data_IF_203393716902
#
_entry.id   IF_203393716902
#
_cell.length_a   1.000
_cell.length_b   1.000
_cell.length_c   1.000
_cell.angle_alpha   90.00
_cell.angle_beta   90.00
_cell.angle_gamma   90.00
#
_symmetry.space_group_name_H-M   'P 1'
#
loop_
_entity.id
_entity.type
_entity.pdbx_description
1 polymer ?
#
# COMPACT_ATOMS: atom_id res chain seq x y z
N UNK A 1 -15.02 15.19 -2.01
CA UNK A 1 -13.32 14.26 -2.31
C UNK A 1 -13.42 13.13 -2.56
N UNK A 2 -13.51 11.88 -1.06
CA UNK A 2 -13.90 10.49 -1.90
C UNK A 2 -14.57 9.64 -2.46
N UNK A 3 -15.86 10.69 -2.89
CA UNK A 3 -17.10 10.55 -3.76
C UNK A 3 -16.14 10.63 -5.60
N UNK A 4 -16.07 11.85 -5.64
CA UNK A 4 -15.31 12.02 -6.44
C UNK A 4 -14.46 11.45 -7.49
N UNK A 5 -13.53 10.88 -6.24
CA UNK A 5 -12.26 9.66 -5.99
C UNK A 5 -12.80 8.16 -7.06
N UNK A 6 -14.01 7.73 -5.93
CA UNK A 6 -14.31 7.05 -6.21
C UNK A 6 -15.21 6.93 -7.89
N UNK A 7 -15.86 8.12 -7.84
CA UNK A 7 -16.84 8.34 -9.40
C UNK A 7 -16.00 8.39 -10.57
N UNK A 8 -14.46 9.10 -10.46
CA UNK A 8 -13.49 9.10 -11.43
C UNK A 8 -12.90 7.72 -11.66
N UNK A 9 -12.63 6.77 -10.29
CA UNK A 9 -12.22 5.55 -10.17
C UNK A 9 -13.16 4.51 -10.96
N UNK A 10 -14.43 4.77 -11.08
CA UNK A 10 -15.41 3.86 -11.69
C UNK A 10 -15.49 3.84 -13.24
N UNK A 11 -15.23 5.07 -13.56
CA UNK A 11 -15.12 5.48 -14.83
C UNK A 11 -13.98 5.15 -15.46
N UNK A 12 -12.58 4.98 -14.74
CA UNK A 12 -11.37 4.85 -15.20
C UNK A 12 -10.87 3.23 -14.74
N UNK A 13 -11.24 2.21 -14.82
CA UNK A 13 -11.17 0.78 -14.40
C UNK A 13 -9.66 0.77 -14.41
N UNK A 14 -9.24 0.88 -15.35
CA UNK A 14 -7.69 0.69 -15.70
C UNK A 14 -6.84 0.68 -13.94
N UNK A 15 -7.45 2.14 -13.29
CA UNK A 15 -7.03 2.64 -11.71
C UNK A 15 -7.42 0.91 -10.98
N UNK A 16 -8.81 0.21 -10.97
CA UNK A 16 -8.51 -0.89 -10.30
C UNK A 16 -8.17 -2.36 -10.24
N UNK A 17 -7.39 -2.26 -11.79
CA UNK A 17 -6.72 -3.41 -12.84
C UNK A 17 -5.57 -3.52 -12.03
N UNK A 18 -4.80 -1.78 -12.17
CA UNK A 18 -3.29 -1.59 -11.61
C UNK A 18 -3.30 -2.26 -9.85
N UNK A 19 -4.28 -1.92 -9.25
CA UNK A 19 -4.04 -1.93 -7.84
C UNK A 19 -4.76 -3.28 -7.62
N UNK A 20 -5.19 -4.60 -8.34
CA UNK A 20 -5.76 -5.57 -8.21
C UNK A 20 -4.24 -6.45 -8.50
N UNK A 21 -3.96 -5.65 -9.83
CA UNK A 21 -2.39 -6.82 -10.33
C UNK A 21 -1.52 -6.68 -9.50
N UNK A 22 -1.12 -5.11 -8.38
CA UNK A 22 -0.32 -4.95 -7.09
C UNK A 22 -0.66 -5.39 -6.06
N UNK A 23 -1.87 -5.95 -6.00
CA UNK A 23 -2.22 -6.54 -5.01
C UNK A 23 -1.85 -8.19 -4.51
N UNK A 24 -1.95 -9.11 -6.19
CA UNK A 24 -1.81 -10.09 -6.29
C UNK A 24 -0.51 -10.28 -6.33
N UNK A 25 0.74 -9.23 -6.79
CA UNK A 25 2.00 -9.37 -6.99
C UNK A 25 2.61 -9.65 -5.20
N UNK A 26 1.80 -8.40 -4.49
CA UNK A 26 2.08 -8.59 -3.24
C UNK A 26 1.66 -9.48 -2.43
N UNK A 27 0.73 -10.63 -3.10
CA UNK A 27 0.34 -11.23 -2.06
C UNK A 27 1.16 -12.55 -2.66
N UNK A 28 1.21 -12.88 -3.48
CA UNK A 28 2.47 -13.84 -4.01
C UNK A 28 3.93 -13.63 -3.28
N UNK A 29 4.30 -12.47 -3.24
CA UNK A 29 5.59 -11.95 -2.50
C UNK A 29 5.72 -12.36 -1.19
N UNK A 30 4.32 -11.94 -0.64
CA UNK A 30 3.74 -12.60 0.76
C UNK A 30 4.02 -13.96 1.19
N UNK A 31 3.69 -14.96 0.31
CA UNK A 31 3.40 -16.49 -0.11
C UNK A 31 4.91 -16.45 0.40
N UNK A 32 5.91 -16.46 -0.98
CA UNK A 32 7.56 -16.28 -1.13
C UNK A 32 8.38 -16.09 0.26
N UNK A 33 8.00 -15.27 0.87
CA UNK A 33 8.47 -14.68 2.21
C UNK A 33 8.63 -15.34 3.09
N UNK A 34 6.93 -16.02 3.25
CA UNK A 34 6.91 -16.98 3.98
C UNK A 34 7.44 -18.17 3.76
N UNK A 35 7.70 -18.73 2.67
CA UNK A 35 8.20 -20.07 2.61
C UNK A 35 10.10 -19.52 2.96
N UNK A 36 10.30 -18.26 2.36
CA UNK A 36 12.14 -18.31 2.63
C UNK A 36 12.21 -18.30 4.03
N UNK A 37 11.28 -17.78 4.85
CA UNK A 37 11.50 -17.55 6.57
C UNK A 37 11.66 -18.77 7.20
N UNK A 38 10.50 -20.29 6.41
CA UNK A 38 10.23 -21.39 7.42
C UNK A 38 11.65 -22.12 6.67
N UNK A 39 11.78 -21.87 5.27
CA UNK A 39 13.69 -22.38 4.31
C UNK A 39 14.60 -21.86 5.62
N UNK A 40 14.95 -20.90 6.17
CA UNK A 40 16.03 -20.67 6.31
C UNK A 40 16.08 -21.14 8.09
N UNK A 41 14.80 -21.02 8.88
CA UNK A 41 14.62 -22.15 9.87
C UNK A 41 14.75 -23.14 10.07
N UNK A 42 14.27 -24.10 8.45
CA UNK A 42 14.27 -25.21 8.28
C UNK A 42 15.96 -25.88 8.37
N UNK A 43 16.84 -24.91 7.62
CA UNK A 43 18.35 -24.85 7.22
C UNK A 43 19.02 -25.09 8.06
N UNK A 44 19.27 -23.71 9.14
CA UNK A 44 19.99 -23.16 10.23
C UNK A 44 20.02 -23.29 11.46
N UNK A 45 18.30 -23.90 11.98
CA UNK A 45 18.80 -23.55 13.43
C UNK A 45 18.88 -24.70 14.06
N UNK A 46 20.34 -25.04 14.96
CA UNK A 46 20.38 -25.96 15.70
C UNK A 46 19.50 -26.52 16.23
N UNK A 47 19.62 -28.30 16.00
CA UNK A 47 18.70 -29.32 16.08
C UNK A 47 17.71 -29.32 15.01
N UNK A 48 17.37 -28.50 14.32
CA UNK A 48 16.68 -28.83 13.15
C UNK A 48 17.16 -30.27 11.79
N UNK A 49 16.25 -30.58 11.13
CA UNK A 49 16.35 -32.16 10.71
C UNK A 49 17.57 -31.85 9.37
N UNK A 50 17.50 -30.53 9.07
CA UNK A 50 18.84 -30.33 7.69
C UNK A 50 19.87 -29.12 7.73
N UNK A 51 19.85 -30.00 9.13
CA UNK A 51 21.17 -28.75 9.99
C UNK A 51 22.08 -30.15 10.58
N UNK A 52 22.63 -30.63 8.86
CA UNK A 52 23.83 -31.60 9.06
C UNK A 52 24.84 -31.41 7.70
N UNK A 53 24.12 -31.00 6.51
CA UNK A 53 24.84 -29.73 6.13
C UNK A 53 25.75 -28.68 6.36
N UNK A 54 24.93 -27.84 6.88
CA UNK A 54 25.38 -26.34 7.02
C UNK A 54 25.88 -25.59 8.42
N UNK A 55 26.78 -25.18 8.62
CA UNK A 55 26.74 -24.50 9.96
C UNK A 55 25.88 -23.68 10.41
N UNK A 56 25.38 -24.66 11.46
CA UNK A 56 24.22 -23.85 12.18
C UNK A 56 24.23 -23.34 13.14
N UNK A 57 24.12 -21.77 13.19
CA UNK A 57 24.31 -21.26 14.50
C UNK A 57 22.73 -20.22 14.82
N UNK A 58 22.76 -20.29 16.12
CA UNK A 58 21.70 -19.42 16.31
C UNK A 58 21.84 -18.05 16.24
N UNK A 59 22.72 -17.50 15.62
CA UNK A 59 23.19 -16.06 15.54
C UNK A 59 23.11 -15.77 13.89
N UNK A 60 23.33 -16.96 13.36
CA UNK A 60 23.31 -16.71 12.07
C UNK A 60 21.49 -16.79 11.61
N UNK A 61 20.96 -17.35 12.01
CA UNK A 61 19.11 -17.51 12.01
C UNK A 61 18.75 -16.36 12.00
N UNK A 62 19.00 -15.72 13.12
CA UNK A 62 19.02 -14.13 13.79
C UNK A 62 18.79 -12.80 12.85
N UNK A 63 20.15 -13.58 12.72
CA UNK A 63 20.85 -12.29 11.49
C UNK A 63 19.99 -12.26 10.07
N UNK A 64 19.81 -13.89 9.28
CA UNK A 64 19.14 -14.10 8.55
C UNK A 64 17.81 -13.19 8.10
N UNK A 65 16.96 -13.72 9.54
CA UNK A 65 15.72 -13.50 9.73
C UNK A 65 15.75 -11.58 9.38
N UNK A 66 16.20 -11.33 10.29
CA UNK A 66 16.47 -9.93 10.39
C UNK A 66 16.70 -9.47 8.82
N UNK A 67 18.13 -9.72 8.10
CA UNK A 67 17.56 -8.89 6.62
C UNK A 67 17.27 -9.23 5.91
N UNK A 68 16.74 -10.90 5.68
CA UNK A 68 14.92 -11.01 5.25
C UNK A 68 13.62 -9.94 5.23
N UNK A 69 13.52 -9.81 6.64
CA UNK A 69 12.42 -9.34 7.20
C UNK A 69 13.33 -7.39 6.60
N UNK A 70 13.99 -7.13 6.68
CA UNK A 70 14.31 -5.56 6.38
C UNK A 70 14.27 -5.77 4.67
N UNK A 71 15.08 -6.21 4.06
CA UNK A 71 14.40 -7.09 2.56
C UNK A 71 13.00 -6.46 2.15
N UNK A 72 12.35 -7.73 2.84
CA UNK A 72 10.99 -7.96 2.84
C UNK A 72 9.95 -6.51 2.95
N UNK A 73 10.47 -6.05 3.87
CA UNK A 73 9.74 -4.62 4.04
C UNK A 73 10.17 -3.74 3.11
N UNK A 74 11.49 -3.57 2.53
CA UNK A 74 12.03 -2.67 1.51
C UNK A 74 11.07 -3.30 0.14
N UNK A 75 10.93 -4.35 -0.58
CA UNK A 75 10.46 -4.55 -1.43
C UNK A 75 8.63 -4.24 -1.55
N UNK A 76 8.21 -4.81 -0.52
CA UNK A 76 6.71 -4.35 -0.25
C UNK A 76 6.18 -2.53 0.07
N UNK A 77 7.48 -1.66 0.35
CA UNK A 77 6.93 -0.26 0.26
C UNK A 77 7.44 0.28 -1.36
N UNK A 78 8.47 -0.59 -2.12
CA UNK A 78 8.54 -0.29 -3.80
C UNK A 78 7.17 -0.44 -4.20
N UNK A 79 6.58 -1.90 -4.00
CA UNK A 79 5.42 -2.11 -4.49
C UNK A 79 4.28 -1.18 -4.07
N UNK A 80 3.71 -0.51 -2.93
CA UNK A 80 3.32 0.50 -2.61
C UNK A 80 3.36 1.86 -3.45
N UNK A 81 4.86 2.21 -3.36
CA UNK A 81 5.16 3.08 -4.05
C UNK A 81 5.07 2.84 -5.10
N UNK A 82 5.39 1.93 -5.89
CA UNK A 82 4.81 2.11 -7.91
C UNK A 82 3.09 1.94 -8.10
N UNK A 83 2.43 1.34 -7.04
CA UNK A 83 0.90 1.30 -7.45
C UNK A 83 0.45 2.82 -7.14
N UNK A 84 0.71 3.50 -5.72
CA UNK A 84 0.49 4.77 -5.34
C UNK A 84 1.34 5.93 -6.63
N UNK A 85 2.11 5.64 -7.44
CA UNK A 85 2.52 6.63 -8.61
C UNK A 85 1.92 6.80 -9.16
N UNK A 86 1.56 4.92 -9.87
CA UNK A 86 0.88 4.54 -11.15
C UNK A 86 -0.01 5.77 -10.93
N UNK A 87 -1.09 5.34 -9.80
CA UNK A 87 -2.40 6.01 -9.72
C UNK A 87 -2.47 7.47 -9.72
N UNK A 88 -1.80 8.18 -8.70
CA UNK A 88 -1.74 9.16 -8.56
C UNK A 88 -1.26 10.39 -10.63
N UNK A 89 -0.67 9.33 -11.27
CA UNK A 89 -0.51 9.81 -12.71
C UNK A 89 -2.35 9.88 -13.35
N UNK A 90 -2.79 8.73 -13.18
CA UNK A 90 -4.19 8.81 -14.00
C UNK A 90 -5.19 10.41 -13.27
N UNK A 91 -5.08 9.86 -11.79
CA UNK A 91 -5.65 10.96 -11.60
C UNK A 91 -5.51 12.60 -11.33
N UNK A 92 -4.28 12.74 -11.67
CA UNK A 92 -3.30 14.32 -12.40
C UNK A 92 -3.95 14.75 -13.44
N UNK A 93 -3.66 13.61 -14.54
CA UNK A 93 -4.48 12.89 -15.90
C UNK A 93 -5.47 13.64 -16.19
N UNK A 94 -6.58 13.69 -15.42
CA UNK A 94 -7.91 13.43 -15.05
C UNK A 94 -8.37 14.53 -14.78
N UNK A 95 -7.64 15.16 -13.84
CA UNK A 95 -8.06 16.89 -13.36
C UNK A 95 -7.71 17.85 -14.37
N UNK A 96 -6.40 17.86 -14.75
CA UNK A 96 -5.56 18.71 -15.92
C UNK A 96 -6.56 18.63 -17.32
N UNK A 97 -6.90 17.33 -17.74
CA UNK A 97 -7.48 16.71 -19.04
C UNK A 97 -8.89 16.38 -19.49
N UNK A 98 -8.98 16.28 -18.48
CA UNK A 98 -10.90 15.56 -18.90
C UNK A 98 -11.27 16.60 -19.30
N UNK A 99 -11.50 17.86 -19.43
CA UNK A 99 -12.56 19.14 -20.09
C UNK A 99 -12.16 19.38 -21.20
N UNK A 100 -10.14 19.03 -21.39
CA UNK A 100 -9.83 19.57 -22.87
C UNK A 100 -10.79 18.74 -23.97
N UNK A 101 -10.66 19.46 -25.15
CA UNK A 101 -11.27 19.00 -26.60
C UNK A 101 -10.28 17.84 -26.57
N UNK A 102 -9.20 17.80 -26.39
CA UNK A 102 -8.43 16.16 -26.74
C UNK A 102 -8.65 15.19 -25.53
N UNK A 103 -9.46 15.29 -24.22
CA UNK A 103 -9.36 14.24 -23.43
C UNK A 103 -8.04 13.81 -22.96
N UNK A 104 -8.41 12.72 -21.69
CA UNK A 104 -7.44 12.43 -21.10
C UNK A 104 -6.22 11.47 -22.14
N UNK A 105 -5.27 11.73 -22.33
CA UNK A 105 -4.06 10.84 -22.96
C UNK A 105 -3.97 9.74 -23.30
N UNK A 106 -4.65 8.79 -24.36
CA UNK A 106 -4.59 6.95 -24.07
C UNK A 106 -3.57 6.70 -24.08
N UNK A 107 -3.24 6.16 -22.62
CA UNK A 107 -1.76 5.10 -22.46
C UNK A 107 -1.27 6.39 -21.32
N UNK A 108 -1.85 7.02 -20.33
CA UNK A 108 -1.36 7.94 -19.05
C UNK A 108 -1.36 6.74 -18.04
N UNK A 109 -1.98 5.94 -18.04
CA UNK A 109 -1.26 5.11 -16.50
C UNK A 109 0.08 4.43 -16.79
N UNK A 110 0.45 3.78 -18.01
CA UNK A 110 1.32 3.05 -18.88
C UNK A 110 2.67 4.05 -18.76
N UNK A 111 2.35 5.53 -19.29
CA UNK A 111 3.50 6.35 -18.54
C UNK A 111 3.96 6.75 -17.62
N UNK A 112 2.85 7.00 -16.87
CA UNK A 112 2.75 6.74 -15.53
C UNK A 112 3.71 6.26 -14.35
N UNK A 113 3.29 4.70 -15.05
CA UNK A 113 4.25 3.88 -14.39
C UNK A 113 5.12 3.57 -15.37
N UNK A 114 5.66 4.15 -16.31
CA UNK A 114 7.22 3.60 -16.61
C UNK A 114 7.84 4.62 -16.10
N UNK A 115 7.48 6.30 -15.74
CA UNK A 115 8.03 6.81 -15.35
C UNK A 115 8.28 6.57 -14.10
N UNK A 116 6.99 5.78 -12.52
CA UNK A 116 7.37 5.68 -11.67
C UNK A 116 8.50 4.75 -11.80
N UNK A 117 8.43 3.81 -12.53
CA UNK A 117 9.80 2.81 -12.60
C UNK A 117 11.41 3.65 -13.35
N UNK A 118 11.44 4.50 -13.75
CA UNK A 118 12.73 5.20 -14.00
C UNK A 118 13.11 6.17 -13.15
N UNK A 119 11.91 7.19 -12.51
CA UNK A 119 12.30 8.43 -12.10
C UNK A 119 11.65 8.01 -10.37
N UNK A 120 12.67 7.49 -9.23
CA UNK A 120 12.75 7.72 -8.05
C UNK A 120 13.94 8.07 -7.77
N UNK A 121 13.28 8.63 -6.41
CA UNK A 121 14.33 9.58 -5.74
C UNK A 121 14.72 11.29 -5.54
N UNK A 122 13.52 11.98 -5.95
CA UNK A 122 13.55 13.54 -5.99
C UNK A 122 12.20 13.89 -5.85
N UNK A 123 12.11 14.74 -4.72
CA UNK A 123 10.90 15.32 -4.37
C UNK A 123 9.52 15.01 -3.80
N UNK A 124 9.14 13.23 -3.35
CA UNK A 124 8.52 12.97 -2.48
C UNK A 124 7.87 13.27 -1.29
N UNK A 125 9.01 14.43 -0.73
CA UNK A 125 8.68 14.69 0.98
C UNK A 125 7.56 15.55 0.87
N UNK A 126 6.90 16.16 -0.15
CA UNK A 126 6.14 17.00 0.17
C UNK A 126 4.29 16.11 0.20
N UNK A 127 4.68 15.49 -0.72
CA UNK A 127 3.29 14.35 -0.89
C UNK A 127 3.05 13.52 0.59
N UNK A 128 4.43 12.82 0.75
CA UNK A 128 4.61 12.10 1.64
C UNK A 128 3.86 12.54 3.30
N UNK A 129 4.61 13.74 3.25
CA UNK A 129 3.95 14.35 4.84
C UNK A 129 2.51 14.81 4.67
N UNK A 130 1.82 14.89 3.81
CA UNK A 130 -0.03 15.35 3.65
C UNK A 130 -0.33 14.00 3.96
N UNK A 131 0.42 13.13 2.98
CA UNK A 131 -0.63 11.61 2.78
C UNK A 131 -0.56 11.21 4.43
N UNK A 132 0.36 11.56 4.74
CA UNK A 132 0.87 10.79 6.87
C UNK A 132 -0.09 11.63 7.52
N UNK A 133 -0.61 12.52 7.44
CA UNK A 133 -0.75 13.31 8.43
C UNK A 133 -2.92 13.36 8.32
N UNK A 134 -3.41 13.58 7.32
CA UNK A 134 -4.89 13.44 7.69
C UNK A 134 -5.59 11.86 7.04
N UNK A 135 -4.84 11.04 6.08
CA UNK A 135 -5.64 9.76 5.75
C UNK A 135 -5.19 8.80 6.55
N UNK A 136 -3.78 8.71 6.30
CA UNK A 136 -2.99 7.30 6.77
C UNK A 136 -3.89 6.90 8.10
N UNK A 137 -3.99 8.08 9.62
CA UNK A 137 -4.58 7.25 10.37
C UNK A 137 -6.19 6.49 10.73
N UNK A 138 -6.87 6.87 9.68
CA UNK A 138 -8.21 6.68 9.63
C UNK A 138 -8.18 5.19 9.18
N UNK A 139 -7.01 5.06 7.78
CA UNK A 139 -7.33 3.75 6.62
C UNK A 139 -6.36 2.94 7.31
N UNK A 140 -5.33 3.39 8.16
CA UNK A 140 -4.77 2.37 8.87
C UNK A 140 -5.44 1.97 10.38
N UNK A 141 -6.16 2.30 11.08
CA UNK A 141 -7.07 1.62 11.79
C UNK A 141 -7.81 0.67 11.16
N UNK A 142 -8.16 1.18 9.90
CA UNK A 142 -9.04 -0.05 9.27
C UNK A 142 -8.12 -1.31 9.01
N UNK A 143 -6.62 -1.23 8.70
CA UNK A 143 -6.35 -2.14 7.88
C UNK A 143 -5.37 -3.07 9.27
N UNK A 144 -5.32 -2.10 10.49
CA UNK A 144 -4.99 -2.85 11.70
C UNK A 144 -5.99 -3.70 12.18
N UNK A 145 -7.35 -3.36 12.11
CA UNK A 145 -8.06 -4.22 12.31
C UNK A 145 -8.17 -5.53 12.01
N UNK A 146 -8.07 -5.57 9.94
CA UNK A 146 -7.88 -6.54 9.67
C UNK A 146 -6.73 -7.75 9.74
N UNK A 147 -5.47 -7.13 10.27
CA UNK A 147 -4.38 -7.57 10.74
C UNK A 147 -4.69 -8.01 12.16
N UNK A 148 -5.30 -7.45 13.36
CA UNK A 148 -5.80 -8.46 14.36
C UNK A 148 -6.73 -9.60 13.93
N UNK A 149 -7.87 -9.40 13.04
CA UNK A 149 -8.35 -10.36 12.64
C UNK A 149 -7.31 -11.66 12.13
N UNK A 150 -6.28 -11.30 11.05
CA UNK A 150 -5.65 -12.72 10.36
C UNK A 150 -4.50 -13.12 11.54
N UNK A 151 -4.09 -12.36 12.80
CA UNK A 151 -3.56 -12.98 13.92
C UNK A 151 -4.67 -13.70 14.84
N UNK A 152 -6.01 -13.48 14.88
CA UNK A 152 -6.56 -14.21 15.91
C UNK A 152 -6.57 -15.09 15.29
N UNK A 153 -7.36 -15.56 13.24
CA UNK A 153 -7.45 -16.95 12.86
C UNK A 153 -6.22 -17.44 12.75
N UNK A 154 -4.62 -16.98 12.90
CA UNK A 154 -3.51 -17.64 13.48
C UNK A 154 -3.36 -18.50 14.88
N UNK A 155 -3.53 -18.00 15.69
CA UNK A 155 -3.81 -18.59 17.17
C UNK A 155 -4.75 -19.21 17.04
N UNK A 156 -5.81 -19.20 16.27
CA UNK A 156 -7.15 -20.73 16.40
C UNK A 156 -6.60 -21.66 15.90
N UNK A 157 -5.60 -21.62 14.12
CA UNK A 157 -5.26 -22.18 13.80
C UNK A 157 -3.84 -23.37 14.71
N UNK A 158 -3.34 -22.76 15.51
CA UNK A 158 -2.54 -23.38 16.01
C UNK A 158 -3.06 -24.27 17.10
N UNK A 159 -4.25 -23.21 17.54
CA UNK A 159 -4.47 -24.22 18.99
C UNK A 159 -5.08 -25.62 18.38
N UNK A 160 -6.30 -25.76 17.58
CA UNK A 160 -6.81 -26.65 16.71
C UNK A 160 -5.85 -27.70 16.50
N UNK A 161 -4.89 -27.14 15.50
CA UNK A 161 -3.94 -28.63 14.90
C UNK A 161 -2.94 -28.94 15.92
N UNK A 162 -2.36 -28.21 16.40
CA UNK A 162 -1.52 -28.65 17.31
C UNK A 162 -0.19 -29.38 16.71
N UNK A 163 0.17 -28.16 15.77
CA UNK A 163 1.62 -28.97 15.04
C UNK A 163 3.13 -29.12 15.46
N UNK A 164 3.52 -30.11 15.18
CA UNK A 164 4.71 -30.81 15.95
C UNK A 164 5.79 -29.34 15.79
N UNK A 165 5.82 -28.68 14.93
CA UNK A 165 7.01 -27.56 14.94
C UNK A 165 6.52 -26.53 16.13
N UNK A 166 5.14 -26.98 16.69
CA UNK A 166 5.14 -25.60 17.76
C UNK A 166 5.19 -26.64 18.97
N UNK A 167 5.37 -27.39 19.43
CA UNK A 167 5.61 -28.65 20.91
C UNK A 167 6.13 -27.32 21.82
N UNK A 168 5.39 -26.88 22.61
CA UNK A 168 5.95 -26.45 23.69
C UNK A 168 5.57 -24.67 23.75
N UNK A 169 4.95 -24.10 22.65
CA UNK A 169 3.97 -22.90 22.54
C UNK A 169 4.92 -21.91 22.15
N UNK A 170 6.54 -22.39 22.07
CA UNK A 170 7.58 -20.71 21.64
C UNK A 170 7.32 -20.73 20.45
N UNK A 171 6.56 -21.20 19.26
CA UNK A 171 6.29 -20.35 18.47
C UNK A 171 5.48 -19.19 18.05
N UNK A 172 4.39 -19.70 18.84
CA UNK A 172 2.70 -19.16 18.86
C UNK A 172 3.05 -17.63 18.62
N UNK A 173 4.10 -16.71 19.42
CA UNK A 173 3.68 -15.81 19.39
C UNK A 173 4.28 -14.83 18.38
N UNK A 174 5.50 -15.70 17.82
CA UNK A 174 6.48 -15.12 16.63
C UNK A 174 5.49 -15.37 15.21
N UNK A 175 4.40 -16.87 15.05
CA UNK A 175 3.81 -16.64 13.72
C UNK A 175 2.27 -15.51 14.00
N UNK A 176 2.22 -15.13 15.07
CA UNK A 176 0.75 -14.36 15.45
C UNK A 176 1.22 -12.89 14.66
N UNK A 177 2.47 -12.84 15.38
CA UNK A 177 3.32 -11.44 14.68
C UNK A 177 3.37 -11.73 13.63
N UNK A 178 3.99 -12.43 12.86
CA UNK A 178 3.79 -12.61 11.35
C UNK A 178 2.73 -12.45 10.66
N UNK A 179 1.60 -12.93 10.94
CA UNK A 179 0.19 -12.93 10.07
C UNK A 179 -0.42 -11.62 10.62
N UNK A 180 0.02 -10.89 11.86
CA UNK A 180 -0.38 -9.55 11.67
C UNK A 180 0.36 -8.51 11.00
N UNK A 181 1.50 -8.70 10.91
CA UNK A 181 2.27 -7.99 10.16
C UNK A 181 2.03 -8.38 8.20
N UNK A 182 1.56 -9.22 7.92
CA UNK A 182 1.81 -9.98 6.46
C UNK A 182 0.26 -9.00 6.16
N UNK A 183 -0.91 -9.30 7.28
CA UNK A 183 -2.67 -8.90 6.94
C UNK A 183 -2.16 -7.22 7.01
N UNK A 184 -1.87 -6.66 7.76
CA UNK A 184 -1.39 -5.41 7.91
C UNK A 184 -1.00 -4.69 6.62
N UNK A 185 0.03 -4.88 5.89
CA UNK A 185 1.04 -4.77 4.75
C UNK A 185 -0.03 -5.03 3.40
N UNK A 186 -0.83 -6.49 3.27
CA UNK A 186 -1.85 -6.72 2.06
C UNK A 186 -3.14 -5.78 1.90
N UNK A 187 -3.56 -5.30 3.62
CA UNK A 187 -4.58 -4.85 3.42
C UNK A 187 -4.20 -2.86 3.34
N UNK A 188 -2.97 -2.52 3.56
CA UNK A 188 -2.68 -1.35 3.49
C UNK A 188 -2.26 -1.25 1.56
N UNK A 189 -2.40 -2.16 1.09
CA UNK A 189 -2.16 -2.47 -0.39
C UNK A 189 -3.21 -1.88 -1.15
N UNK A 190 -4.38 -2.73 -0.57
CA UNK A 190 -5.59 -2.48 -1.17
C UNK A 190 -6.18 -1.08 -1.22
N UNK A 191 -5.97 0.05 0.27
CA UNK A 191 -5.93 1.03 0.36
C UNK A 191 -5.02 1.88 -0.54
N UNK A 192 -3.85 1.60 -1.12
CA UNK A 192 -2.93 2.74 -2.15
C UNK A 192 -4.16 3.15 -2.81
N UNK A 193 -4.45 3.24 -3.66
CA UNK A 193 -5.64 3.56 -4.87
C UNK A 193 -6.34 4.57 -4.17
N UNK A 194 -6.71 4.65 -2.87
CA UNK A 194 -8.02 5.47 -2.31
C UNK A 194 -7.02 6.79 -1.65
N UNK A 195 -5.82 5.96 -1.21
CA UNK A 195 -4.65 6.76 -0.95
C UNK A 195 -4.08 8.12 -1.62
N UNK A 196 -3.60 7.43 -2.76
CA UNK A 196 -3.04 8.09 -3.60
C UNK A 196 -4.35 8.97 -4.45
N UNK A 197 -5.59 9.06 -4.65
CA UNK A 197 -6.24 9.32 -5.46
C UNK A 197 -6.65 10.73 -5.10
N UNK A 198 -6.80 11.08 -3.23
CA UNK A 198 -7.33 11.54 -2.43
C UNK A 198 -6.47 12.77 -2.27
N UNK A 199 -4.75 11.99 -2.13
CA UNK A 199 -3.38 12.73 -2.00
C UNK A 199 -3.31 13.86 -3.53
N UNK A 200 -3.86 13.22 -4.53
CA UNK A 200 -3.60 13.65 -5.87
C UNK A 200 -3.91 14.83 -6.15
N UNK A 201 -5.75 14.49 -5.44
CA UNK A 201 -6.94 15.74 -5.57
C UNK A 201 -6.34 16.86 -4.58
N UNK A 202 -5.74 16.81 -3.51
CA UNK A 202 -5.64 17.78 -2.51
C UNK A 202 -4.32 19.01 -3.05
N UNK A 203 -3.57 18.04 -3.74
CA UNK A 203 -1.71 18.33 -4.62
C UNK A 203 -2.46 19.29 -5.57
N UNK A 204 -3.03 18.44 -6.71
CA UNK A 204 -4.08 19.13 -7.55
C UNK A 204 -4.45 20.70 -7.17
N UNK A 205 -5.15 20.77 -6.51
CA UNK A 205 -6.43 21.81 -5.65
C UNK A 205 -5.22 22.68 -5.50
N UNK A 206 -4.44 22.47 -4.78
CA UNK A 206 -3.42 23.28 -3.82
C UNK A 206 -2.86 23.97 -4.84
N UNK A 207 -1.96 23.46 -6.14
CA UNK A 207 -1.72 24.08 -7.38
C UNK A 207 -1.97 24.95 -7.88
N UNK A 208 -3.42 24.23 -8.79
CA UNK A 208 -4.27 25.03 -9.19
C UNK A 208 -6.02 24.87 -9.24
N UNK A 209 -6.19 26.13 -8.25
CA UNK A 209 -8.10 25.73 -7.81
C UNK A 209 -8.87 25.89 -9.03
N UNK A 210 -8.53 26.89 -9.71
CA UNK A 210 -9.31 27.41 -10.84
C UNK A 210 -9.70 26.40 -11.67
N UNK A 211 -9.02 25.47 -12.15
CA UNK A 211 -9.49 24.62 -12.63
C UNK A 211 -10.66 23.39 -11.87
N UNK A 212 -10.15 23.42 -10.84
CA UNK A 212 -11.90 22.62 -10.66
C UNK A 212 -12.80 23.71 -10.43
N UNK A 213 -12.92 25.22 -9.62
CA UNK A 213 -14.08 26.38 -10.13
C UNK A 213 -14.96 26.43 -11.52
N UNK A 214 -13.69 26.18 -12.55
CA UNK A 214 -14.31 26.80 -13.80
C UNK A 214 -14.40 24.89 -14.37
N UNK A 215 -13.96 24.18 -14.32
CA UNK A 215 -13.83 22.89 -14.96
C UNK A 215 -14.95 22.01 -13.93
N UNK A 216 -14.89 22.18 -12.81
CA UNK A 216 -16.19 21.30 -11.97
C UNK A 216 -16.93 21.63 -11.43
N UNK A 217 -18.01 22.57 -11.95
CA UNK A 217 -18.62 23.55 -10.93
C UNK A 217 -19.88 22.71 -10.10
N UNK A 218 -20.03 21.86 -10.53
CA UNK A 218 -21.00 21.27 -9.45
C UNK A 218 -20.14 20.14 -8.26
N UNK A 219 -18.90 20.02 -8.58
CA UNK A 219 -18.07 19.25 -7.61
C UNK A 219 -17.67 20.17 -7.07
N UNK A 220 -16.74 21.74 -7.41
CA UNK A 220 -16.73 22.83 -6.38
C UNK A 220 -17.97 23.34 -5.32
N UNK A 221 -19.09 23.48 -5.87
CA UNK A 221 -20.21 23.89 -4.99
C UNK A 221 -20.59 22.58 -3.70
N UNK A 222 -20.60 21.20 -4.32
CA UNK A 222 -20.38 20.21 -3.09
C UNK A 222 -19.46 20.04 -1.92
N UNK A 223 -18.42 20.86 -2.65
CA UNK A 223 -17.16 21.49 -1.57
C UNK A 223 -17.35 22.66 -0.34
N UNK A 224 -17.81 23.61 -1.59
CA UNK A 224 -18.12 24.78 -0.70
C UNK A 224 -19.10 24.69 0.51
N UNK A 225 -20.31 23.95 0.19
CA UNK A 225 -21.30 23.36 1.20
C UNK A 225 -20.53 22.69 2.58
N UNK A 226 -19.71 22.06 2.45
CA UNK A 226 -18.97 21.12 3.74
C UNK A 226 -17.72 21.72 3.87
N UNK A 227 -16.75 23.09 3.25
CA UNK A 227 -16.04 23.12 4.11
C UNK A 227 -16.31 25.09 2.77
N UNK A 228 -16.91 25.55 3.76
CA UNK A 228 -16.91 27.24 3.17
C UNK A 228 -15.98 27.87 3.23
N UNK A 229 -14.68 27.83 4.12
CA UNK A 229 -13.42 28.46 4.03
C UNK A 229 -12.34 28.38 3.41
N UNK A 230 -12.91 27.15 2.36
CA UNK A 230 -12.03 27.18 1.21
C UNK A 230 -12.29 27.96 -0.14
N UNK A 231 -13.02 28.87 0.35
CA UNK A 231 -13.69 30.48 -0.91
C UNK A 231 -12.53 31.45 -0.61
N UNK A 232 -11.69 31.65 0.62
CA UNK A 232 -10.71 32.59 1.29
C UNK A 232 -9.76 32.41 0.78
N UNK A 233 -9.17 31.19 0.37
CA UNK A 233 -7.84 30.99 0.00
C UNK A 233 -7.46 30.96 -1.40
N UNK A 234 -8.95 31.41 -2.15
CA UNK A 234 -9.04 31.30 -4.05
C UNK A 234 -8.62 32.43 -4.42
N UNK A 235 -8.79 33.77 -3.28
CA UNK A 235 -9.03 35.00 -3.90
C UNK A 235 -7.57 35.86 -3.36
N UNK A 236 -6.82 35.04 -2.99
CA UNK A 236 -5.65 35.63 -2.54
C UNK A 236 -4.24 35.52 -3.45
#
# INVERSE_FOLDING_TARGET
MLQCVIDVSKNYGHVFLVSLIGGIVATAFGAWFSVTLVGVYAAYYPGGPNCTEYSCSKAKVIGLLVFITFAGYWITEVIKNVIHVTISGVYGSWYFCSQKPGGVPKGATMGAFKRAMTYSFGNRGVDALVNECLINPVLTMGSVFVAYVCSFLAYLYLEFTKPEYNDGNAFTAVVMAFSFLIGLQICNIFLVPIKSGVATFFIAMAFDPEVLVNEYPDLWRRMVEVYPHVQQAIHV
#
